data_IF_439035535346
#
_entry.id   IF_439035535346
#
_cell.length_a   1.000
_cell.length_b   1.000
_cell.length_c   1.000
_cell.angle_alpha   90.00
_cell.angle_beta   90.00
_cell.angle_gamma   90.00
#
_symmetry.space_group_name_H-M   'P 1'
#
loop_
_entity.id
_entity.type
_entity.pdbx_description
1 polymer ?
#
# COMPACT_ATOMS: atom_id res chain seq x y z
N UNK A 1 10.81 -19.90 -20.34
CA UNK A 1 10.89 -20.49 -19.99
C UNK A 1 11.00 -20.05 -18.72
N UNK A 2 10.52 -19.20 -18.42
CA UNK A 2 10.08 -18.33 -16.86
C UNK A 2 8.68 -18.53 -15.81
N UNK A 3 7.54 -18.73 -16.53
CA UNK A 3 6.37 -18.45 -16.12
C UNK A 3 5.83 -20.12 -15.53
N UNK A 4 6.70 -21.44 -15.61
CA UNK A 4 6.52 -22.72 -15.42
C UNK A 4 6.81 -23.38 -13.87
N UNK A 5 7.29 -22.04 -12.59
CA UNK A 5 7.90 -22.39 -11.75
C UNK A 5 7.13 -21.61 -10.48
N UNK A 6 6.31 -21.23 -10.66
CA UNK A 6 5.03 -20.70 -10.03
C UNK A 6 4.26 -21.73 -9.15
N UNK A 7 4.15 -23.08 -8.97
CA UNK A 7 3.48 -24.36 -8.80
C UNK A 7 4.18 -25.30 -8.44
N UNK A 8 5.60 -25.27 -8.35
CA UNK A 8 6.06 -26.39 -7.29
C UNK A 8 6.68 -26.24 -5.85
N UNK A 9 6.70 -26.60 -5.12
CA UNK A 9 7.96 -26.76 -3.92
C UNK A 9 9.29 -26.60 -4.60
N UNK A 10 9.95 -25.72 -4.31
CA UNK A 10 11.55 -25.74 -4.60
C UNK A 10 12.21 -26.97 -4.83
N UNK A 11 12.68 -27.23 -5.89
CA UNK A 11 13.72 -28.65 -5.67
C UNK A 11 15.03 -27.88 -6.09
N UNK A 12 15.81 -27.63 -4.74
CA UNK A 12 17.16 -27.89 -4.69
C UNK A 12 18.21 -27.19 -5.47
N UNK A 13 18.06 -26.43 -6.64
CA UNK A 13 19.46 -25.59 -7.23
C UNK A 13 19.22 -24.47 -7.90
N UNK A 14 17.77 -24.52 -8.17
CA UNK A 14 17.86 -23.16 -9.17
C UNK A 14 16.56 -21.65 -8.36
N UNK A 15 17.06 -21.65 -7.07
CA UNK A 15 16.74 -21.20 -5.75
C UNK A 15 17.85 -19.77 -5.58
N UNK A 16 18.84 -19.75 -6.08
CA UNK A 16 19.56 -18.53 -5.26
C UNK A 16 19.32 -17.20 -6.34
N UNK A 17 19.17 -17.55 -7.91
CA UNK A 17 19.04 -15.97 -8.24
C UNK A 17 18.10 -15.26 -7.66
N UNK A 18 16.87 -16.21 -7.75
CA UNK A 18 15.41 -15.70 -7.41
C UNK A 18 15.95 -14.97 -5.86
N UNK A 19 16.13 -15.53 -4.96
CA UNK A 19 16.86 -15.30 -3.35
C UNK A 19 17.42 -13.99 -3.75
N UNK A 20 18.67 -13.87 -4.18
CA UNK A 20 19.08 -12.52 -4.68
C UNK A 20 18.90 -11.62 -4.82
N UNK A 21 18.01 -11.72 -5.97
CA UNK A 21 17.26 -10.91 -6.89
C UNK A 21 15.89 -10.09 -5.26
N UNK A 22 15.29 -11.28 -4.48
CA UNK A 22 14.56 -10.80 -3.58
C UNK A 22 15.30 -9.72 -2.33
N UNK A 23 16.17 -10.41 -2.19
CA UNK A 23 17.50 -9.76 -0.94
C UNK A 23 17.50 -7.99 -1.59
N UNK A 24 17.89 -8.13 -2.84
CA UNK A 24 18.76 -6.98 -3.75
C UNK A 24 17.38 -6.31 -3.58
N UNK A 25 15.86 -6.30 -3.76
CA UNK A 25 14.61 -5.62 -3.45
C UNK A 25 14.67 -5.03 -2.30
N UNK A 26 14.80 -5.90 -1.57
CA UNK A 26 14.36 -5.49 0.13
C UNK A 26 15.52 -4.67 0.83
N UNK A 27 17.11 -4.43 0.11
CA UNK A 27 17.40 -3.95 0.48
C UNK A 27 17.58 -2.46 -0.15
N UNK A 28 16.72 -2.61 -1.45
CA UNK A 28 16.35 -0.95 -2.44
C UNK A 28 15.54 -0.53 -1.45
N UNK A 29 14.27 -1.08 -0.93
CA UNK A 29 13.56 -0.85 0.26
C UNK A 29 14.04 -0.30 1.26
N UNK A 30 14.80 -0.79 1.90
CA UNK A 30 15.57 -0.32 3.13
C UNK A 30 15.89 1.02 2.74
N UNK A 31 16.80 0.69 1.88
CA UNK A 31 17.87 2.56 1.49
C UNK A 31 16.58 3.29 0.91
N UNK A 32 15.69 3.04 0.42
CA UNK A 32 14.50 3.92 0.29
C UNK A 32 13.51 4.32 1.13
N UNK A 33 13.40 3.87 2.15
CA UNK A 33 12.94 4.15 3.62
C UNK A 33 14.19 4.54 4.64
N UNK A 34 14.83 4.19 4.46
CA UNK A 34 16.02 5.17 4.88
C UNK A 34 16.02 6.87 4.68
N UNK A 35 16.02 7.06 2.95
CA UNK A 35 16.11 8.39 2.91
C UNK A 35 14.56 9.30 3.11
N UNK A 36 13.69 8.11 2.64
CA UNK A 36 12.47 9.09 3.30
C UNK A 36 12.43 9.30 4.91
N UNK A 37 12.77 8.50 5.95
CA UNK A 37 13.38 8.99 7.08
C UNK A 37 13.96 9.74 7.47
N UNK A 38 15.31 10.51 7.04
CA UNK A 38 16.03 11.22 6.57
C UNK A 38 15.12 12.88 6.23
N UNK A 39 15.09 12.46 5.12
CA UNK A 39 13.55 13.54 5.10
C UNK A 39 12.52 13.82 5.94
N UNK A 40 11.88 13.29 7.13
CA UNK A 40 10.96 13.78 8.29
C UNK A 40 11.82 13.94 9.31
N UNK A 41 13.67 14.01 9.30
CA UNK A 41 14.09 14.23 10.60
C UNK A 41 14.27 13.52 11.29
N UNK A 42 14.38 12.09 11.27
CA UNK A 42 14.41 10.93 12.14
C UNK A 42 16.18 10.88 12.43
N UNK A 43 16.70 11.14 13.38
CA UNK A 43 17.98 10.92 13.95
C UNK A 43 18.66 9.65 13.92
N UNK A 44 18.38 8.56 14.01
CA UNK A 44 18.57 7.17 13.79
C UNK A 44 18.36 6.44 12.72
N UNK A 45 18.24 7.56 11.39
CA UNK A 45 17.46 6.75 10.10
C UNK A 45 17.75 5.85 9.74
N UNK A 46 19.62 5.29 10.24
CA UNK A 46 20.81 4.41 9.92
C UNK A 46 20.05 3.02 10.38
N UNK A 47 19.32 3.12 11.83
CA UNK A 47 18.92 1.94 12.58
C UNK A 47 17.29 1.55 12.11
N UNK A 48 16.87 2.50 11.81
CA UNK A 48 15.47 2.93 11.98
C UNK A 48 14.91 2.20 10.15
N UNK A 49 15.89 2.25 9.62
CA UNK A 49 15.94 1.57 8.28
C UNK A 49 15.74 -0.15 8.54
N UNK A 50 17.32 -0.14 8.95
CA UNK A 50 17.34 -1.76 9.32
C UNK A 50 16.15 -2.60 10.01
N UNK A 51 15.45 -2.02 10.82
CA UNK A 51 14.16 -2.56 11.15
C UNK A 51 13.07 -3.20 9.85
N UNK A 52 13.59 -2.51 8.37
CA UNK A 52 12.68 -3.10 7.07
C UNK A 52 13.22 -4.72 7.23
N UNK A 53 14.03 -5.00 7.20
CA UNK A 53 14.39 -6.68 7.57
C UNK A 53 13.73 -7.38 8.67
N UNK A 54 13.69 -6.67 9.74
CA UNK A 54 13.23 -7.15 10.75
C UNK A 54 11.66 -7.18 10.65
N UNK A 55 10.83 -6.57 9.73
CA UNK A 55 9.59 -7.08 9.31
C UNK A 55 8.63 -8.39 9.61
N UNK A 56 8.19 -8.81 10.10
CA UNK A 56 7.69 -10.16 9.98
C UNK A 56 6.67 -10.41 8.34
N UNK A 57 6.18 -9.27 7.90
CA UNK A 57 5.83 -9.36 6.98
C UNK A 57 6.65 -9.66 5.95
N UNK A 58 8.00 -8.92 5.70
CA UNK A 58 8.93 -9.43 4.58
C UNK A 58 9.94 -10.23 5.37
N UNK A 59 10.26 -10.92 6.36
CA UNK A 59 10.53 -11.63 6.63
C UNK A 59 9.77 -13.48 6.10
N UNK A 60 8.26 -13.27 6.46
CA UNK A 60 7.51 -14.06 5.83
C UNK A 60 7.50 -14.33 4.33
N UNK A 61 6.64 -13.15 3.97
CA UNK A 61 7.00 -12.79 2.36
C UNK A 61 8.24 -13.58 1.31
N UNK A 62 9.06 -13.05 2.29
CA UNK A 62 10.82 -13.02 1.12
C UNK A 62 11.30 -14.65 1.08
N UNK A 63 11.01 -15.23 2.74
CA UNK A 63 11.92 -16.57 3.25
C UNK A 63 10.43 -17.23 3.05
N UNK A 64 9.12 -17.51 3.23
CA UNK A 64 8.66 -18.91 3.30
C UNK A 64 8.30 -18.81 2.00
N UNK A 65 7.40 -17.67 0.85
CA UNK A 65 6.71 -17.63 -0.33
C UNK A 65 7.70 -17.25 -1.22
N UNK A 66 8.40 -17.04 -1.19
CA UNK A 66 9.63 -16.64 -2.76
C UNK A 66 9.72 -15.50 -3.07
N UNK A 67 8.17 -14.46 -3.02
CA UNK A 67 7.66 -13.26 -3.30
C UNK A 67 8.47 -12.05 -3.36
N UNK A 68 8.22 -11.29 -4.64
CA UNK A 68 8.90 -9.86 -4.39
C UNK A 68 7.72 -8.86 -4.40
N UNK A 69 7.01 -8.62 -3.18
CA UNK A 69 6.42 -7.64 -3.44
C UNK A 69 6.87 -6.32 -2.64
N UNK A 70 8.10 -6.36 -2.36
CA UNK A 70 9.03 -5.45 -2.36
C UNK A 70 9.25 -3.91 -3.44
N UNK A 71 9.84 -5.36 -4.81
CA UNK A 71 9.70 -4.23 -5.81
C UNK A 71 9.03 -3.36 -6.50
N UNK A 72 7.79 -3.11 -6.03
CA UNK A 72 6.53 -1.94 -6.35
C UNK A 72 6.54 -1.29 -5.24
N UNK A 73 6.84 -1.91 -3.78
CA UNK A 73 6.72 -0.85 -2.80
C UNK A 73 8.14 -0.07 -2.65
N UNK A 74 9.11 0.27 -3.58
CA UNK A 74 10.21 0.55 -3.39
C UNK A 74 10.21 1.87 -4.12
N UNK A 75 9.76 1.87 -5.52
CA UNK A 75 9.45 3.31 -5.95
C UNK A 75 8.16 3.91 -5.71
N UNK A 76 7.52 3.28 -4.63
CA UNK A 76 6.06 3.80 -4.27
C UNK A 76 6.86 5.07 -2.71
N UNK A 77 7.66 4.62 -2.14
CA UNK A 77 7.86 4.84 -1.46
C UNK A 77 9.57 6.46 -1.87
N UNK A 78 9.59 6.03 -2.47
CA UNK A 78 10.67 7.11 -3.33
C UNK A 78 9.64 8.64 -3.99
N UNK A 79 8.21 7.82 -4.40
CA UNK A 79 7.55 9.29 -4.78
C UNK A 79 7.15 9.56 -3.66
N UNK A 80 6.59 8.75 -2.66
CA UNK A 80 6.49 9.99 -1.45
C UNK A 80 7.73 10.74 -0.70
N UNK A 81 8.99 10.26 -1.02
CA UNK A 81 9.83 11.07 -0.94
C UNK A 81 10.00 12.28 -1.53
N UNK A 82 9.47 11.91 -3.00
CA UNK A 82 9.86 12.99 -4.07
C UNK A 82 8.60 14.26 -3.70
N UNK A 83 7.33 13.85 -3.46
CA UNK A 83 6.08 14.26 -2.72
C UNK A 83 6.36 15.37 -1.12
N UNK A 84 7.71 14.92 -0.24
CA UNK A 84 7.91 15.65 0.69
C UNK A 84 8.87 16.74 0.11
N UNK A 85 9.67 16.35 -0.73
CA UNK A 85 10.40 17.42 -1.41
C UNK A 85 9.90 18.70 -1.88
N UNK A 86 8.36 18.29 -2.54
CA UNK A 86 7.37 18.87 -2.98
C UNK A 86 8.09 19.08 -4.78
N UNK A 87 8.76 17.73 -5.05
CA UNK A 87 9.23 17.45 -6.77
C UNK A 87 8.08 16.83 -7.86
N UNK A 88 6.99 17.30 -7.85
CA UNK A 88 5.93 16.51 -9.05
C UNK A 88 6.39 15.65 -9.87
N UNK A 89 7.54 16.21 -10.78
CA UNK A 89 7.97 15.76 -11.47
C UNK A 89 8.61 14.56 -10.93
N UNK A 90 9.53 14.58 -10.16
CA UNK A 90 9.93 13.24 -9.90
C UNK A 90 9.30 12.08 -9.19
N UNK A 91 7.71 12.47 -8.37
CA UNK A 91 6.82 12.16 -8.22
C UNK A 91 6.09 11.04 -8.93
N UNK A 92 5.82 12.19 -10.28
CA UNK A 92 5.28 11.31 -10.92
C UNK A 92 5.65 10.65 -11.23
N UNK A 93 7.64 10.66 -11.88
CA UNK A 93 7.73 9.62 -12.41
C UNK A 93 8.24 8.33 -12.01
N UNK A 94 8.20 8.10 -10.17
CA UNK A 94 8.43 7.30 -9.60
C UNK A 94 7.02 6.57 -9.36
N UNK A 95 5.90 7.10 -9.04
CA UNK A 95 4.28 7.00 -9.34
C UNK A 95 4.39 5.75 -10.82
N UNK A 96 4.25 6.78 -11.81
CA UNK A 96 4.17 5.81 -13.05
C UNK A 96 5.30 4.19 -12.94
N UNK A 97 6.64 4.59 -12.85
CA UNK A 97 7.15 3.43 -12.51
C UNK A 97 6.98 2.27 -11.67
N UNK A 98 5.90 2.79 -10.57
CA UNK A 98 5.43 1.67 -9.32
C UNK A 98 4.08 0.89 -10.27
N UNK A 99 3.74 2.17 -10.93
CA UNK A 99 2.63 0.99 -11.94
C UNK A 99 2.72 0.31 -13.06
N UNK A 100 3.99 0.64 -13.58
CA UNK A 100 4.42 -0.21 -14.61
C UNK A 100 4.68 -1.64 -14.02
N UNK A 101 5.02 -1.51 -12.73
CA UNK A 101 5.62 -2.69 -12.26
C UNK A 101 4.27 -3.67 -12.02
N UNK A 102 3.77 -3.23 -11.58
CA UNK A 102 2.25 -4.00 -10.59
C UNK A 102 0.46 -3.21 -10.79
N UNK A 103 -0.30 -3.47 -10.98
CA UNK A 103 -1.40 -2.80 -10.69
C UNK A 103 -1.57 -2.26 -9.24
N UNK A 104 -1.01 -3.28 -8.39
CA UNK A 104 -1.31 -3.01 -6.96
C UNK A 104 -0.99 -1.77 -6.47
N UNK A 105 0.27 -0.92 -7.49
CA UNK A 105 0.51 0.92 -6.98
C UNK A 105 -0.73 1.29 -7.05
N UNK A 106 -2.29 1.03 -7.79
CA UNK A 106 -3.23 1.60 -7.84
C UNK A 106 -3.62 1.54 -6.74
N UNK A 107 -3.53 1.26 -5.48
CA UNK A 107 -4.18 1.49 -4.46
C UNK A 107 -3.68 2.54 -3.38
N UNK A 108 -2.61 2.78 -4.18
CA UNK A 108 -2.23 4.58 -3.39
C UNK A 108 -2.02 5.81 -4.35
N UNK A 109 -3.17 5.31 -5.92
CA UNK A 109 -3.02 6.58 -6.39
C UNK A 109 -4.26 7.72 -5.62
N UNK A 110 -5.43 7.26 -5.01
CA UNK A 110 -5.91 8.36 -4.19
C UNK A 110 -5.53 9.25 -3.47
N UNK A 111 -4.13 8.58 -3.08
CA UNK A 111 -3.54 9.82 -1.96
C UNK A 111 -2.44 10.73 -3.01
N UNK A 112 -2.07 10.31 -4.13
CA UNK A 112 -1.06 11.14 -5.13
C UNK A 112 -2.24 11.92 -5.69
N UNK A 113 -3.31 11.70 -6.40
CA UNK A 113 -4.34 12.39 -6.86
C UNK A 113 -5.08 13.54 -5.71
N UNK A 114 -4.98 13.15 -4.63
CA UNK A 114 -5.27 14.25 -3.50
C UNK A 114 -4.13 15.34 -3.66
N UNK A 115 -2.74 14.56 -3.29
CA UNK A 115 -1.61 16.08 -3.48
C UNK A 115 -1.32 16.61 -4.37
N UNK A 116 -1.65 16.08 -5.98
CA UNK A 116 -1.80 16.70 -7.38
C UNK A 116 -2.74 18.40 -7.42
N UNK A 117 -4.11 17.94 -6.67
CA UNK A 117 -5.10 18.77 -6.56
C UNK A 117 -4.73 19.69 -5.36
N UNK A 118 -4.15 19.72 -4.71
CA UNK A 118 -4.10 20.33 -3.25
C UNK A 118 -2.75 21.69 -3.84
N UNK A 119 -1.70 20.58 -4.18
CA UNK A 119 -0.69 21.59 -4.95
C UNK A 119 -0.41 22.18 -6.08
N UNK A 120 -2.06 21.99 -7.06
CA UNK A 120 -1.86 22.87 -7.79
C UNK A 120 -0.77 22.37 -9.19
N UNK A 121 -0.21 21.50 -9.25
CA UNK A 121 0.31 20.69 -9.96
C UNK A 121 -0.14 20.75 -11.11
N UNK A 122 0.77 21.59 -12.14
CA UNK A 122 0.18 21.64 -13.53
C UNK A 122 -0.45 21.11 -14.29
N UNK A 123 -1.71 20.83 -14.54
CA UNK A 123 -1.95 19.49 -15.93
C UNK A 123 -1.29 18.98 -16.55
N UNK A 124 -0.36 19.74 -17.04
CA UNK A 124 0.75 19.60 -18.37
C UNK A 124 1.63 18.40 -17.67
N UNK A 125 1.59 18.37 -16.87
CA UNK A 125 2.85 17.41 -15.96
C UNK A 125 1.82 16.11 -15.83
N UNK A 126 0.77 16.08 -15.45
CA UNK A 126 -0.05 14.47 -14.90
C UNK A 126 0.24 13.22 -16.19
N UNK A 127 0.22 13.12 -17.37
CA UNK A 127 0.95 12.56 -18.25
C UNK A 127 2.04 12.05 -17.84
N UNK A 128 2.92 12.30 -16.79
CA UNK A 128 4.41 11.88 -16.90
C UNK A 128 4.13 10.83 -15.97
N UNK A 129 3.10 10.45 -14.85
CA UNK A 129 2.99 8.76 -14.57
C UNK A 129 2.76 8.26 -15.49
N UNK A 130 1.44 8.09 -16.38
CA UNK A 130 1.12 7.23 -17.73
C UNK A 130 2.28 7.11 -18.51
N UNK A 131 2.98 7.81 -18.97
CA UNK A 131 4.20 7.92 -20.00
C UNK A 131 5.10 6.55 -19.50
N UNK A 132 5.41 6.66 -18.14
CA UNK A 132 6.09 6.45 -17.04
C UNK A 132 5.62 5.21 -16.94
N UNK A 133 4.92 4.85 -16.73
CA UNK A 133 4.16 3.29 -16.69
C UNK A 133 4.33 2.73 -18.14
N UNK A 134 3.85 3.52 -19.16
CA UNK A 134 4.14 2.65 -20.31
C UNK A 134 5.55 2.20 -20.82
N UNK A 135 6.69 3.35 -20.38
CA UNK A 135 7.81 3.60 -21.06
C UNK A 135 8.50 1.93 -20.13
N UNK A 136 7.71 1.62 -19.03
CA UNK A 136 7.88 0.64 -18.33
C UNK A 136 7.87 -0.56 -18.65
N UNK A 137 6.35 -0.67 -18.69
CA UNK A 137 5.77 -1.90 -19.64
C UNK A 137 6.53 -2.59 -21.04
N UNK A 138 6.82 -1.35 -22.03
CA UNK A 138 7.35 -1.58 -22.63
C UNK A 138 8.47 -1.99 -22.44
N UNK A 139 9.78 -1.49 -21.73
CA UNK A 139 10.81 -2.55 -21.52
C UNK A 139 11.00 -3.62 -21.06
N UNK A 140 9.93 -3.53 -20.27
CA UNK A 140 9.15 -5.09 -19.91
C UNK A 140 9.15 -5.94 -21.21
N UNK A 141 8.32 -5.95 -21.79
CA UNK A 141 7.92 -6.24 -23.10
C UNK A 141 9.48 -6.32 -24.02
N UNK A 142 10.35 -5.09 -24.24
CA UNK A 142 11.55 -5.93 -25.02
C UNK A 142 12.55 -6.99 -24.48
N UNK A 143 12.20 -7.29 -23.01
CA UNK A 143 13.04 -8.25 -22.67
C UNK A 143 12.22 -9.43 -22.63
N UNK A 144 11.24 -9.63 -23.12
CA UNK A 144 10.33 -11.20 -23.30
C UNK A 144 9.22 -11.15 -22.53
N UNK A 145 8.73 -10.30 -21.71
CA UNK A 145 7.96 -10.41 -20.91
C UNK A 145 6.85 -10.34 -21.49
N UNK A 146 5.46 -11.32 -21.39
CA UNK A 146 4.05 -11.07 -22.13
C UNK A 146 3.51 -9.49 -21.13
N UNK A 147 3.59 -8.49 -21.93
CA UNK A 147 2.79 -7.21 -21.45
C UNK A 147 0.93 -7.41 -21.16
N UNK A 148 0.65 -8.35 -21.48
CA UNK A 148 -0.71 -9.02 -21.24
C UNK A 148 -1.04 -10.19 -20.79
N UNK A 149 0.02 -10.85 -19.66
CA UNK A 149 -0.01 -11.75 -19.07
C UNK A 149 -1.40 -11.84 -18.23
N UNK A 150 -2.49 -11.37 -18.26
CA UNK A 150 -3.30 -10.99 -17.37
C UNK A 150 -4.79 -11.94 -17.58
N UNK A 151 -4.77 -12.34 -18.89
CA UNK A 151 -5.46 -13.45 -19.71
C UNK A 151 -5.26 -15.23 -19.66
N UNK A 152 -3.83 -15.46 -19.23
CA UNK A 152 -3.73 -16.60 -19.11
C UNK A 152 -3.82 -17.47 -17.84
N UNK A 153 -4.07 -16.53 -17.15
CA UNK A 153 -4.63 -17.17 -15.26
C UNK A 153 -6.11 -17.40 -15.61
N UNK A 154 -7.03 -17.14 -16.76
CA UNK A 154 -8.38 -16.84 -16.76
C UNK A 154 -9.44 -18.13 -16.86
N UNK A 155 -8.58 -19.56 -17.00
CA UNK A 155 -9.23 -20.70 -17.79
C UNK A 155 -9.36 -21.35 -16.41
N UNK A 156 -8.95 -21.81 -15.03
CA UNK A 156 -9.79 -21.79 -13.66
C UNK A 156 -10.43 -20.75 -12.68
N UNK A 157 -10.91 -19.16 -13.32
CA UNK A 157 -11.22 -18.15 -13.09
C UNK A 157 -12.61 -17.86 -12.83
N UNK A 158 -13.30 -19.14 -13.53
CA UNK A 158 -15.01 -18.53 -13.79
C UNK A 158 -15.38 -18.79 -12.28
N UNK A 159 -15.10 -19.51 -11.11
CA UNK A 159 -15.85 -19.43 -10.33
C UNK A 159 -14.80 -18.94 -8.66
N UNK A 160 -13.65 -18.13 -9.24
CA UNK A 160 -12.93 -17.23 -8.45
C UNK A 160 -13.56 -16.04 -8.28
N UNK A 161 -14.34 -15.32 -9.89
CA UNK A 161 -15.06 -13.87 -9.51
C UNK A 161 -16.31 -13.60 -8.84
N UNK A 162 -16.29 -14.50 -7.57
CA UNK A 162 -17.39 -14.13 -6.68
C UNK A 162 -16.88 -14.06 -5.06
N UNK A 163 -15.47 -14.12 -4.75
CA UNK A 163 -14.61 -14.06 -3.49
C UNK A 163 -14.44 -12.73 -3.24
N UNK A 164 -15.36 -11.72 -2.46
CA UNK A 164 -14.76 -10.19 -2.05
C UNK A 164 -13.39 -10.16 -1.19
N UNK A 165 -13.01 -11.59 -1.01
CA UNK A 165 -11.40 -11.32 -0.55
C UNK A 165 -10.52 -12.54 -0.51
N UNK A 166 -10.17 -12.46 -1.27
CA UNK A 166 -8.45 -13.94 -1.17
C UNK A 166 -7.67 -13.74 0.25
N UNK A 167 -8.14 -14.05 1.17
CA UNK A 167 -7.43 -13.71 2.96
C UNK A 167 -6.94 -12.54 3.12
N UNK A 168 -7.35 -11.48 2.77
CA UNK A 168 -6.95 -10.37 2.84
C UNK A 168 -7.55 -10.14 4.49
N UNK A 169 -6.86 -9.31 5.11
CA UNK A 169 -7.74 -8.75 6.32
C UNK A 169 -8.44 -7.23 6.01
N UNK A 170 -9.19 -7.91 5.40
CA UNK A 170 -10.28 -6.24 5.13
C UNK A 170 -11.44 -6.78 5.77
N UNK A 171 -12.33 -5.74 5.24
CA UNK A 171 -13.70 -5.63 5.80
C UNK A 171 -14.68 -6.72 5.12
N UNK A 172 -14.61 -7.62 4.17
CA UNK A 172 -15.16 -8.44 3.17
C UNK A 172 -14.68 -9.89 3.78
N UNK A 173 -13.57 -9.69 3.85
CA UNK A 173 -13.36 -11.52 4.83
C UNK A 173 -14.71 -11.49 6.01
N UNK A 174 -14.72 -11.00 6.66
CA UNK A 174 -16.08 -10.61 7.47
C UNK A 174 -17.43 -10.64 6.56
N UNK A 175 -17.73 -9.64 5.80
CA UNK A 175 -18.67 -10.02 4.75
C UNK A 175 -18.87 -11.40 4.19
N UNK A 176 -18.55 -11.68 3.61
CA UNK A 176 -18.23 -12.67 3.14
C UNK A 176 -18.65 -13.95 3.83
N UNK A 177 -18.57 -14.26 4.97
CA UNK A 177 -18.73 -15.37 5.86
C UNK A 177 -20.75 -15.24 6.11
N UNK A 178 -21.11 -13.88 6.03
CA UNK A 178 -22.59 -13.67 6.66
C UNK A 178 -23.78 -14.57 5.17
N UNK A 179 -24.52 -14.50 5.61
CA UNK A 179 -25.35 -15.18 4.77
C UNK A 179 -26.31 -14.07 3.63
N UNK A 180 -25.66 -13.45 2.98
CA UNK A 180 -26.36 -12.25 2.14
C UNK A 180 -26.08 -12.07 1.11
N UNK A 181 -25.93 -13.13 0.56
CA UNK A 181 -25.45 -13.56 -1.27
C UNK A 181 -24.77 -12.57 -2.04
N UNK A 182 -24.00 -13.32 -3.02
CA UNK A 182 -22.64 -12.34 -3.55
C UNK A 182 -22.45 -11.43 -4.53
N UNK A 183 -23.29 -10.99 -5.14
CA UNK A 183 -24.19 -10.17 -5.92
C UNK A 183 -24.45 -9.03 -5.25
N UNK A 184 -25.09 -8.47 -4.36
CA UNK A 184 -25.11 -7.11 -3.51
C UNK A 184 -24.34 -6.94 -2.47
N UNK A 185 -23.17 -7.60 -1.97
CA UNK A 185 -22.10 -7.36 -1.66
C UNK A 185 -20.83 -6.80 -2.54
N UNK A 186 -20.66 -7.59 -3.71
CA UNK A 186 -20.08 -6.83 -4.45
C UNK A 186 -20.19 -5.32 -4.77
N UNK A 187 -21.40 -5.22 -5.41
CA UNK A 187 -22.00 -3.84 -5.41
C UNK A 187 -22.28 -2.93 -4.66
N UNK A 188 -22.24 -3.24 -3.29
CA UNK A 188 -21.75 -2.18 -1.86
C UNK A 188 -20.36 -2.10 -1.53
N UNK A 189 -19.50 -3.05 -1.89
CA UNK A 189 -17.96 -3.27 -2.30
C UNK A 189 -17.66 -2.09 -3.09
N UNK A 190 -18.04 -1.49 -4.77
CA UNK A 190 -17.39 -0.84 -5.45
C UNK A 190 -18.22 0.52 -4.90
N UNK A 191 -19.09 0.87 -4.49
CA UNK A 191 -19.78 1.67 -4.00
C UNK A 191 -19.47 2.45 -2.86
N UNK A 192 -18.68 1.32 -1.86
CA UNK A 192 -17.76 1.83 -0.43
C UNK A 192 -16.64 2.51 -1.16
N UNK A 193 -15.74 1.73 -2.09
CA UNK A 193 -14.59 2.20 -2.28
C UNK A 193 -14.63 3.32 -3.37
N UNK A 194 -15.28 3.04 -4.47
CA UNK A 194 -15.88 4.96 -4.84
C UNK A 194 -15.42 5.47 -3.96
N UNK A 195 -16.87 5.52 -3.28
CA UNK A 195 -17.62 6.40 -2.63
C UNK A 195 -16.05 7.20 -1.59
N UNK A 196 -15.75 6.04 -0.98
CA UNK A 196 -14.55 6.32 0.26
C UNK A 196 -13.37 7.03 -0.77
N UNK A 197 -12.68 6.77 -1.90
CA UNK A 197 -12.09 7.40 -2.46
C UNK A 197 -12.45 8.98 -2.79
N UNK A 198 -13.80 9.31 -3.48
CA UNK A 198 -14.11 10.44 -4.05
C UNK A 198 -13.63 11.09 -2.80
N UNK A 199 -14.52 10.54 -1.29
CA UNK A 199 -14.30 11.65 -0.51
C UNK A 199 -12.86 11.83 0.52
N UNK A 200 -11.79 10.80 0.38
CA UNK A 200 -10.84 11.02 0.45
C UNK A 200 -9.94 12.33 -0.36
N UNK A 201 -10.30 12.13 -1.21
CA UNK A 201 -9.64 12.93 -2.40
C UNK A 201 -10.27 14.05 -2.45
N UNK A 202 -11.09 14.52 -2.13
CA UNK A 202 -11.89 15.85 -1.75
C UNK A 202 -11.66 16.31 -0.69
N UNK A 203 -11.51 15.62 0.26
CA UNK A 203 -10.78 16.21 2.05
C UNK A 203 -9.35 16.54 1.70
N UNK A 204 -8.54 15.35 1.61
CA UNK A 204 -6.71 15.92 1.37
C UNK A 204 -6.66 16.89 0.52
N UNK A 205 -7.47 16.78 -0.70
CA UNK A 205 -7.07 18.18 -1.71
C UNK A 205 -7.29 19.33 -1.08
N UNK A 206 -8.39 19.74 -0.40
CA UNK A 206 -8.93 20.90 0.35
C UNK A 206 -7.82 21.57 1.86
N UNK A 207 -7.22 20.15 2.52
CA UNK A 207 -6.43 20.14 3.52
C UNK A 207 -4.94 21.09 4.13
N UNK A 208 -4.32 21.54 4.60
CA UNK A 208 -3.41 22.10 4.44
C UNK A 208 -2.35 20.74 5.14
N UNK A 209 -1.51 20.24 4.07
CA UNK A 209 -0.88 19.24 4.15
C UNK A 209 0.76 18.96 4.70
N UNK A 210 0.93 18.87 6.05
CA UNK A 210 2.55 18.90 6.74
C UNK A 210 3.52 17.79 5.94
N UNK A 211 5.20 18.02 5.99
CA UNK A 211 5.41 16.80 5.94
C UNK A 211 5.37 15.62 6.37
N UNK A 212 5.09 15.66 7.64
CA UNK A 212 4.81 14.74 8.33
C UNK A 212 3.27 14.11 8.47
N UNK A 213 2.60 14.74 8.23
CA UNK A 213 1.17 14.21 8.09
C UNK A 213 0.82 13.48 6.56
N UNK A 214 1.93 13.77 5.90
CA UNK A 214 1.54 13.44 4.19
C UNK A 214 1.73 11.84 4.52
N UNK A 215 2.85 11.57 5.38
CA UNK A 215 2.69 10.00 5.42
C UNK A 215 2.07 9.50 6.25
N UNK A 216 0.86 9.84 7.35
CA UNK A 216 -0.12 9.40 8.02
C UNK A 216 -1.30 9.34 6.60
N UNK A 217 -1.45 10.64 5.92
CA UNK A 217 -2.21 10.47 4.70
C UNK A 217 -1.96 9.26 4.19
N UNK A 218 -1.01 9.14 4.08
CA UNK A 218 -0.68 8.18 2.16
C UNK A 218 -1.07 7.10 3.23
N UNK A 219 -0.59 6.89 4.77
CA UNK A 219 -0.91 5.16 5.14
C UNK A 219 -2.73 4.90 4.98
N UNK A 220 -3.05 6.57 5.75
CA UNK A 220 -4.91 6.33 5.52
C UNK A 220 -5.02 5.77 4.25
N UNK A 221 -4.79 6.22 2.64
CA UNK A 221 -4.81 6.12 1.73
C UNK A 221 -4.91 4.80 1.40
N UNK A 222 -3.90 4.21 1.72
CA UNK A 222 -3.32 2.52 1.41
C UNK A 222 -4.83 1.32 1.92
N UNK A 223 -4.78 1.86 3.34
CA UNK A 223 -5.71 1.54 4.27
C UNK A 223 -6.91 1.62 3.97
N UNK A 224 -7.76 2.66 3.52
CA UNK A 224 -9.01 2.70 3.08
C UNK A 224 -8.92 1.59 1.36
N UNK A 225 -8.25 2.03 0.79
CA UNK A 225 -7.90 1.21 -0.30
C UNK A 225 -8.04 -0.53 -0.24
N UNK A 226 -6.79 -0.88 0.32
CA UNK A 226 -7.00 -2.24 0.44
C UNK A 226 -8.01 -2.55 1.57
N UNK A 227 -8.82 -1.97 2.92
CA UNK A 227 -10.04 -2.34 3.24
C UNK A 227 -11.32 -2.43 2.89
N UNK A 228 -11.32 -1.91 1.86
CA UNK A 228 -12.64 -1.72 0.91
C UNK A 228 -12.51 -2.07 -0.32
N UNK A 229 -11.70 -2.07 -0.82
CA UNK A 229 -11.66 -2.82 -2.59
C UNK A 229 -12.08 -4.01 -2.84
N UNK A 230 -12.85 -4.43 -3.59
CA UNK A 230 -13.05 -6.25 -3.61
C UNK A 230 -11.84 -6.87 -3.78
N UNK A 231 -11.60 -8.46 -3.99
CA UNK A 231 -11.30 -9.14 -4.95
C UNK A 231 -9.26 -8.74 -4.23
N UNK A 232 -9.17 -8.49 -2.95
CA UNK A 232 -8.14 -8.35 -2.35
C UNK A 232 -7.14 -9.53 -1.75
N UNK A 233 -5.80 -9.84 -2.15
CA UNK A 233 -5.10 -10.40 -1.06
C UNK A 233 -4.66 -10.58 -0.17
N UNK A 234 -3.86 -11.39 0.48
CA UNK A 234 -3.59 -11.45 1.99
C UNK A 234 -1.85 -10.41 2.41
N UNK A 235 -1.74 -9.93 0.60
CA UNK A 235 -0.55 -9.22 0.68
C UNK A 235 -0.59 -7.71 0.10
N UNK A 236 -1.93 -7.22 0.09
CA UNK A 236 -2.31 -5.95 -0.30
C UNK A 236 -1.91 -4.71 0.63
N UNK A 237 -2.31 -5.60 1.81
CA UNK A 237 -1.30 -4.10 2.92
C UNK A 237 0.01 -4.42 3.15
N UNK A 238 0.98 -5.10 2.06
CA UNK A 238 2.28 -4.53 2.25
C UNK A 238 2.80 -3.75 2.66
N UNK A 239 2.33 -2.30 1.58
CA UNK A 239 2.85 -1.15 1.86
C UNK A 239 2.40 -0.65 2.69
N UNK A 240 0.96 -0.64 3.60
CA UNK A 240 0.78 -0.19 4.52
C UNK A 240 1.59 -0.31 6.01
N UNK A 241 1.97 -1.90 5.72
CA UNK A 241 2.97 -1.74 6.94
C UNK A 241 4.14 -1.64 7.04
N UNK A 242 5.12 -1.50 5.34
CA UNK A 242 6.40 0.26 5.35
C UNK A 242 5.69 1.56 5.80
N UNK A 243 4.56 1.87 5.07
CA UNK A 243 4.18 3.35 5.76
C UNK A 243 3.77 3.55 6.97
N UNK A 244 3.17 2.68 8.01
CA UNK A 244 2.73 2.31 9.31
C UNK A 244 4.38 2.28 10.31
N UNK A 245 5.19 1.44 9.77
CA UNK A 245 6.71 1.43 10.75
C UNK A 245 7.10 2.73 10.33
N UNK A 246 7.45 3.70 9.40
CA UNK A 246 7.61 5.05 8.55
C UNK A 246 7.03 6.10 9.84
N UNK A 247 5.77 6.28 9.81
CA UNK A 247 5.14 6.72 10.84
C UNK A 247 5.20 6.74 12.10
N UNK A 248 5.48 5.60 12.51
CA UNK A 248 5.59 5.30 14.25
C UNK A 248 7.10 5.56 14.23
N UNK A 249 8.36 5.52 13.72
CA UNK A 249 9.54 5.82 13.77
C UNK A 249 9.94 7.76 13.42
N UNK A 250 9.01 7.86 12.79
CA UNK A 250 8.54 9.44 12.74
C UNK A 250 8.15 10.31 14.25
N UNK A 251 7.13 9.96 14.17
CA UNK A 251 6.27 10.67 15.36
C UNK A 251 6.74 10.10 16.64
N UNK A 252 6.99 9.16 16.59
CA UNK A 252 7.40 8.53 17.77
C UNK A 252 6.25 8.73 19.49
N UNK A 253 5.14 8.51 19.09
CA UNK A 253 4.05 8.55 20.08
C UNK A 253 3.55 7.15 19.67
N UNK A 254 2.90 7.27 21.26
CA UNK A 254 2.28 6.00 21.17
C UNK A 254 1.35 5.13 20.23
N UNK A 255 0.19 6.30 19.76
CA UNK A 255 -0.36 6.48 18.89
C UNK A 255 -0.22 6.25 17.76
N UNK A 256 1.13 6.89 17.01
CA UNK A 256 1.45 5.96 15.77
C UNK A 256 2.16 4.56 15.74
N UNK A 257 2.57 4.13 17.08
CA UNK A 257 2.99 2.75 17.61
C UNK A 257 1.81 1.83 17.56
N UNK A 258 1.11 2.46 18.18
CA UNK A 258 0.05 1.79 18.57
C UNK A 258 -0.77 1.01 17.30
N UNK A 259 -0.77 1.86 16.31
CA UNK A 259 -1.20 1.75 14.60
C UNK A 259 -0.47 1.01 14.16
N UNK A 260 0.51 1.23 14.03
CA UNK A 260 1.92 0.17 13.44
C UNK A 260 2.12 -1.27 14.21
N UNK A 261 1.43 -1.38 14.69
CA UNK A 261 1.30 -3.03 15.97
C UNK A 261 -0.06 -3.62 15.46
N UNK A 262 -1.17 -2.87 15.53
CA UNK A 262 -2.10 -3.55 14.72
C UNK A 262 -2.23 -3.35 13.17
N UNK A 263 -1.37 -2.65 12.07
CA UNK A 263 -1.18 -3.38 11.01
C UNK A 263 -0.51 -4.38 11.07
N UNK A 264 0.66 -4.27 11.72
CA UNK A 264 1.54 -5.76 11.46
C UNK A 264 0.62 -6.91 12.03
N UNK A 265 -0.10 -6.65 13.19
CA UNK A 265 -1.09 -8.03 13.68
C UNK A 265 -1.65 -8.46 12.63
N UNK A 266 -2.49 -7.81 12.12
CA UNK A 266 -3.55 -7.81 11.15
C UNK A 266 -3.10 -8.76 9.58
N UNK A 267 -1.78 -8.09 8.84
CA UNK A 267 -1.05 -8.70 8.40
C UNK A 267 -0.63 -9.81 8.61
N UNK A 268 0.06 -9.87 9.36
CA UNK A 268 0.59 -11.53 9.87
C UNK A 268 -0.61 -12.66 10.00
N UNK A 269 -1.84 -11.85 10.65
CA UNK A 269 -3.03 -13.25 10.78
C UNK A 269 -3.71 -13.26 9.04
N UNK A 270 -3.66 -12.11 8.49
CA UNK A 270 -4.07 -12.47 7.36
C UNK A 270 -3.12 -13.70 6.43
N UNK A 271 -1.98 -13.32 6.68
CA UNK A 271 -0.73 -14.35 6.18
C UNK A 271 -0.50 -15.36 6.20
N UNK A 272 -0.54 -15.88 8.15
CA UNK A 272 -1.05 -16.98 8.66
C UNK A 272 -2.36 -18.07 8.56
N UNK A 273 -3.31 -16.94 8.37
CA UNK A 273 -4.66 -17.54 7.50
C UNK A 273 -4.56 -18.48 5.87
N UNK A 274 -3.80 -17.46 5.45
CA UNK A 274 -3.27 -17.71 3.72
C UNK A 274 -2.52 -18.99 3.96
N UNK A 275 -1.47 -19.38 4.69
CA UNK A 275 -0.33 -20.02 4.77
C UNK A 275 -1.14 -21.88 5.65
N UNK A 276 -1.96 -21.07 6.34
CA UNK A 276 -2.73 -22.50 7.43
C UNK A 276 -4.05 -23.05 7.26
N UNK A 277 -4.39 -22.03 5.87
CA UNK A 277 -5.93 -22.36 5.91
C UNK A 277 -7.05 -22.01 6.38
N UNK A 278 -6.90 -21.48 7.80
CA UNK A 278 -7.96 -20.93 8.68
C UNK A 278 -8.52 -19.40 8.44
N UNK A 279 -9.68 -19.64 8.20
CA UNK A 279 -10.31 -18.69 7.42
C UNK A 279 -10.62 -17.45 9.04
N UNK A 280 -10.65 -17.90 9.89
CA UNK A 280 -10.35 -17.11 11.39
C UNK A 280 -9.24 -16.09 11.23
N UNK A 281 -7.88 -16.34 10.83
CA UNK A 281 -7.56 -15.59 10.79
C UNK A 281 -7.51 -14.31 10.39
N UNK A 282 -7.85 -14.07 8.98
CA UNK A 282 -7.82 -13.27 8.04
C UNK A 282 -9.06 -12.16 9.03
N UNK A 283 -9.88 -12.84 9.19
CA UNK A 283 -10.92 -12.16 10.04
C UNK A 283 -10.28 -11.28 10.77
N UNK A 284 -9.85 -12.12 11.96
CA UNK A 284 -9.31 -11.57 13.07
C UNK A 284 -8.44 -10.18 12.51
N UNK A 285 -7.69 -10.73 11.93
CA UNK A 285 -6.76 -9.20 11.70
C UNK A 285 -7.50 -8.40 10.61
N UNK A 286 -8.57 -8.20 10.08
CA UNK A 286 -9.43 -7.41 9.63
C UNK A 286 -10.14 -6.80 10.55
N UNK A 287 -10.24 -7.05 11.84
CA UNK A 287 -10.47 -6.36 13.19
C UNK A 287 -9.69 -5.25 13.71
N UNK A 288 -8.66 -6.15 13.64
CA UNK A 288 -7.19 -5.18 13.55
C UNK A 288 -6.75 -4.13 12.55
N UNK A 289 -6.96 -3.91 11.29
CA UNK A 289 -6.94 -3.37 10.08
C UNK A 289 -7.94 -2.19 10.35
N UNK A 290 -9.17 -2.96 10.67
CA UNK A 290 -10.29 -1.21 11.02
C UNK A 290 -9.78 -1.00 11.99
N UNK A 291 -9.28 -1.35 13.44
CA UNK A 291 -9.36 -0.54 14.61
C UNK A 291 -8.17 0.16 14.02
N UNK A 292 -7.10 0.55 13.37
CA UNK A 292 -5.54 0.94 12.92
C UNK A 292 -6.49 2.22 12.28
N UNK A 293 -7.17 1.75 10.87
CA UNK A 293 -7.93 2.75 9.91
C UNK A 293 -8.63 4.06 11.09
N UNK A 294 -9.32 3.12 11.92
CA UNK A 294 -10.42 4.18 12.29
C UNK A 294 -9.65 5.24 13.35
N UNK A 295 -8.62 4.45 13.97
CA UNK A 295 -7.48 5.48 15.37
C UNK A 295 -6.86 6.36 13.92
N UNK A 296 -6.08 5.94 12.96
CA UNK A 296 -5.50 7.28 12.19
C UNK A 296 -6.49 8.08 11.55
N UNK A 297 -7.60 7.50 11.29
CA UNK A 297 -8.25 8.61 10.50
C UNK A 297 -9.04 9.82 11.19
N UNK A 298 -9.35 9.21 12.45
CA UNK A 298 -10.18 10.19 13.79
C UNK A 298 -9.20 11.55 14.19
N UNK A 299 -8.49 11.31 13.99
CA UNK A 299 -7.26 13.14 14.19
C UNK A 299 -6.93 13.54 12.73
N UNK A 300 -7.02 12.73 11.70
CA UNK A 300 -6.84 13.55 10.40
C UNK A 300 -8.23 14.51 10.03
N UNK A 301 -9.18 13.61 10.13
CA UNK A 301 -10.54 14.10 9.77
C UNK A 301 -11.55 14.54 11.09
N UNK A 302 -10.68 15.57 11.64
CA UNK A 302 -11.24 16.33 12.90
C UNK A 302 -11.32 17.66 12.00
N UNK A 303 -12.15 18.84 11.72
CA UNK A 303 -12.27 19.83 11.45
C UNK A 303 -10.80 20.91 11.98
N UNK A 304 -10.14 21.23 11.61
CA UNK A 304 -9.51 22.28 11.78
C UNK A 304 -10.76 23.06 12.78
N UNK A 305 -10.10 23.32 14.30
CA UNK A 305 -11.04 23.44 15.07
C UNK A 305 -10.93 25.48 14.73
N UNK A 306 -11.80 25.66 14.30
CA UNK A 306 -12.07 27.60 14.01
C UNK A 306 -11.00 28.23 14.69
N UNK A 307 -10.08 28.08 13.83
CA UNK A 307 -8.86 29.36 14.01
C UNK A 307 -9.10 30.78 13.40
N UNK A 308 -10.36 31.28 14.12
CA UNK A 308 -11.09 32.23 13.73
C UNK A 308 -9.93 33.60 14.31
N UNK A 309 -8.97 34.16 13.17
CA UNK A 309 -8.13 35.37 13.79
C UNK A 309 -8.67 36.20 14.29
N UNK A 310 -10.47 36.18 14.09
CA UNK A 310 -10.92 37.92 14.98
C UNK A 310 -11.09 37.76 16.54
N UNK A 311 -10.81 36.79 16.98
CA UNK A 311 -11.10 36.47 18.53
C UNK A 311 -9.26 36.79 19.39
N UNK A 312 -8.77 37.17 18.61
CA UNK A 312 -6.95 37.45 19.10
C UNK A 312 -6.92 38.75 18.84
N UNK A 313 -7.85 39.27 18.84
CA UNK A 313 -7.93 40.97 18.66
C UNK A 313 -8.81 41.78 19.73
N UNK A 314 -9.07 40.77 20.98
CA UNK A 314 -9.51 41.65 22.04
C UNK A 314 -9.40 41.10 23.20
N UNK A 315 -8.11 41.01 23.78
CA UNK A 315 -7.38 41.41 24.97
C UNK A 315 -6.53 42.91 24.98
#
# INVERSE_FOLDING_TARGET
>A
MVIMLASLPPSGNDTTPITLLSLADTAALALATHYLLRLLGVTDADRAAALIFALPVIALSAGLMGRYDTLWATPVVMAIAAAIQRRPITMLAWCGLALGLTIQALLIAPFFLALLINRRVPIRLWPIAPLTTAATMMAAWCIGRPVFDFASASERQIDAYVALSFDAPNIWAIAQTLPLGGTPLLGLALAAAIGTTIAYVAHFSAQPLTDKSTTSVALLGILLMAGLLPGMHERDFFLANILALVMALALRDLGSIRIAALVQAGSILGLLGHASGIDALPILGAVAMIAATFQLARPLLKPAANDNPLIARTV
#
